data_IF_107336362266
#
_entry.id   IF_107336362266
#
_cell.length_a   1.000
_cell.length_b   1.000
_cell.length_c   1.000
_cell.angle_alpha   90.00
_cell.angle_beta   90.00
_cell.angle_gamma   90.00
#
_symmetry.space_group_name_H-M   'P 1'
#
loop_
_entity.id
_entity.type
_entity.pdbx_description
1 polymer ?
#
# COMPACT_ATOMS: atom_id res chain seq x y z
N UNK A 1 -50.70 -13.64 -36.43
CA UNK A 1 -51.82 -14.58 -37.78
C UNK A 1 -51.04 -15.65 -37.93
N UNK A 2 -51.88 -17.11 -37.40
CA UNK A 2 -51.32 -18.46 -37.81
C UNK A 2 -50.16 -19.06 -37.21
N UNK A 3 -50.35 -19.80 -35.79
CA UNK A 3 -51.06 -20.90 -35.24
C UNK A 3 -50.94 -22.56 -36.14
N UNK A 4 -50.56 -23.31 -35.48
CA UNK A 4 -50.70 -25.04 -35.14
C UNK A 4 -50.12 -25.74 -35.94
N UNK A 5 -49.35 -26.64 -35.65
CA UNK A 5 -49.69 -28.22 -34.93
C UNK A 5 -48.61 -28.68 -34.97
N UNK A 6 -48.32 -29.52 -33.52
CA UNK A 6 -48.80 -30.53 -32.61
C UNK A 6 -48.07 -31.45 -33.17
N UNK A 7 -47.36 -32.48 -32.86
CA UNK A 7 -47.66 -34.05 -32.54
C UNK A 7 -46.99 -34.22 -31.58
N UNK A 8 -47.65 -34.70 -30.55
CA UNK A 8 -47.74 -35.32 -29.27
C UNK A 8 -47.10 -36.77 -29.37
N UNK A 9 -46.14 -37.07 -28.73
CA UNK A 9 -45.64 -38.44 -28.36
C UNK A 9 -45.20 -38.24 -26.64
N UNK A 10 -46.28 -39.24 -25.38
CA UNK A 10 -46.09 -39.20 -24.46
C UNK A 10 -46.02 -40.86 -24.21
N UNK A 11 -44.72 -41.32 -23.48
CA UNK A 11 -43.93 -42.36 -23.26
C UNK A 11 -43.19 -41.71 -21.89
N UNK A 12 -43.15 -41.13 -20.75
CA UNK A 12 -43.60 -42.02 -19.65
C UNK A 12 -42.07 -42.50 -19.21
N UNK A 13 -41.47 -41.61 -17.71
CA UNK A 13 -40.94 -41.83 -16.97
C UNK A 13 -39.52 -42.82 -16.52
N UNK A 14 -38.11 -41.87 -16.03
CA UNK A 14 -37.68 -41.98 -14.78
C UNK A 14 -36.52 -42.87 -15.02
N UNK A 15 -35.62 -42.02 -15.04
CA UNK A 15 -33.98 -42.36 -13.89
C UNK A 15 -33.74 -41.15 -13.50
N UNK A 16 -33.73 -41.47 -12.03
CA UNK A 16 -33.18 -39.98 -11.60
C UNK A 16 -31.20 -40.47 -11.59
N UNK A 17 -30.73 -39.46 -11.74
CA UNK A 17 -29.25 -38.73 -11.53
C UNK A 17 -28.89 -37.73 -10.82
N UNK A 18 -28.99 -37.69 -9.54
CA UNK A 18 -28.30 -37.04 -8.85
C UNK A 18 -27.20 -35.92 -9.64
N UNK A 19 -26.93 -35.52 -10.44
CA UNK A 19 -25.71 -34.64 -10.97
C UNK A 19 -25.44 -33.52 -10.21
N UNK A 20 -24.94 -32.77 -9.22
CA UNK A 20 -24.80 -32.36 -8.39
C UNK A 20 -23.86 -30.86 -9.25
N UNK A 21 -24.13 -29.71 -9.84
CA UNK A 21 -23.66 -28.89 -10.11
C UNK A 21 -22.92 -28.32 -9.21
N UNK A 22 -22.02 -28.28 -8.78
CA UNK A 22 -20.76 -27.41 -8.55
C UNK A 22 -20.56 -26.13 -9.14
N UNK A 23 -21.76 -25.14 -9.26
CA UNK A 23 -21.34 -23.78 -9.56
C UNK A 23 -20.33 -23.71 -7.90
N UNK A 24 -19.60 -23.47 -8.04
CA UNK A 24 -18.46 -22.73 -6.71
C UNK A 24 -19.00 -21.57 -6.56
N UNK A 25 -20.31 -21.36 -5.80
CA UNK A 25 -20.61 -19.96 -4.95
C UNK A 25 -18.64 -19.95 -4.22
N UNK A 26 -18.09 -18.71 -4.60
CA UNK A 26 -16.89 -18.88 -4.10
C UNK A 26 -17.58 -17.81 -2.38
N UNK A 27 -17.48 -19.06 -1.50
CA UNK A 27 -16.92 -18.83 -0.04
C UNK A 27 -15.56 -18.64 0.00
N UNK A 28 -15.32 -17.55 -0.32
CA UNK A 28 -13.92 -16.73 -0.06
C UNK A 28 -14.05 -16.98 1.68
N UNK A 29 -14.10 -18.15 2.52
CA UNK A 29 -13.97 -18.03 4.26
C UNK A 29 -12.76 -18.41 4.05
N UNK A 30 -11.27 -18.28 3.71
CA UNK A 30 -10.34 -18.57 3.96
C UNK A 30 -9.48 -18.65 5.74
N UNK A 31 -10.43 -19.89 5.66
CA UNK A 31 -9.40 -20.39 7.40
C UNK A 31 -7.97 -20.06 6.95
N UNK A 32 -7.11 -19.05 7.03
CA UNK A 32 -6.28 -18.45 6.68
C UNK A 32 -5.60 -18.49 7.85
N UNK A 33 -5.08 -19.92 7.86
CA UNK A 33 -3.55 -20.03 8.81
C UNK A 33 -2.36 -19.53 8.59
N UNK A 34 -2.00 -18.15 8.65
CA UNK A 34 -1.30 -17.97 9.29
C UNK A 34 0.54 -18.02 9.67
N UNK A 35 1.20 -18.18 9.27
CA UNK A 35 2.73 -18.89 9.92
C UNK A 35 3.65 -17.50 10.43
N UNK A 36 4.60 -17.67 11.14
CA UNK A 36 5.61 -16.96 11.86
C UNK A 36 6.40 -16.19 10.72
N UNK A 37 6.62 -16.80 9.45
CA UNK A 37 7.62 -16.10 8.82
C UNK A 37 6.64 -14.80 7.68
N UNK A 38 5.40 -15.04 7.63
CA UNK A 38 4.29 -14.00 7.27
C UNK A 38 4.54 -12.49 7.94
N UNK A 39 5.05 -12.96 9.73
CA UNK A 39 4.85 -11.54 10.36
C UNK A 39 6.43 -10.99 9.33
N UNK A 40 7.61 -11.89 9.41
CA UNK A 40 8.61 -11.23 8.96
C UNK A 40 8.71 -10.70 7.42
N UNK A 41 7.72 -11.68 6.53
CA UNK A 41 7.66 -11.43 4.95
C UNK A 41 6.91 -10.09 4.69
N UNK A 42 6.01 -10.22 5.73
CA UNK A 42 5.29 -8.73 5.65
C UNK A 42 6.50 -6.97 6.14
N UNK A 43 7.17 -7.40 6.85
CA UNK A 43 8.37 -6.40 7.83
C UNK A 43 9.23 -6.50 6.02
N UNK A 44 9.59 -7.18 6.02
CA UNK A 44 10.71 -7.38 4.90
C UNK A 44 10.09 -6.30 3.32
N UNK A 45 9.20 -6.90 2.51
CA UNK A 45 8.08 -6.20 1.70
C UNK A 45 7.80 -4.56 2.11
N UNK A 46 7.70 -4.76 2.99
CA UNK A 46 7.34 -3.11 3.53
C UNK A 46 8.30 -2.20 3.88
N UNK A 47 9.77 -2.50 4.03
CA UNK A 47 11.36 -2.21 4.19
C UNK A 47 11.85 -2.07 2.79
N UNK A 48 11.18 -2.65 2.12
CA UNK A 48 12.00 -2.83 0.30
C UNK A 48 10.94 -2.16 -0.48
N UNK A 49 9.84 -1.38 -0.18
CA UNK A 49 8.33 -0.72 -0.35
C UNK A 49 9.03 0.74 -0.20
N UNK A 50 9.35 0.73 1.14
CA UNK A 50 10.56 2.34 1.40
C UNK A 50 11.55 2.78 0.98
N UNK A 51 12.23 1.64 0.96
CA UNK A 51 13.87 1.73 -0.46
C UNK A 51 13.39 2.22 -1.63
N UNK A 52 13.21 1.41 -2.15
CA UNK A 52 11.99 1.53 -3.60
C UNK A 52 11.72 3.15 -3.95
N UNK A 53 10.85 3.65 -2.54
CA UNK A 53 10.21 4.58 -2.74
C UNK A 53 11.66 6.05 -2.81
N UNK A 54 12.39 5.71 -1.83
CA UNK A 54 13.45 6.85 -1.44
C UNK A 54 14.54 6.73 -2.65
N UNK A 55 14.63 5.40 -3.44
CA UNK A 55 15.68 5.23 -4.26
C UNK A 55 15.15 6.09 -5.76
N UNK A 56 13.69 6.38 -5.53
CA UNK A 56 13.08 6.77 -6.69
C UNK A 56 13.12 8.47 -6.49
N UNK A 57 12.43 8.31 -5.17
CA UNK A 57 12.22 10.16 -5.15
C UNK A 57 13.35 11.13 -4.94
N UNK A 58 14.07 10.39 -4.09
CA UNK A 58 15.40 11.18 -3.84
C UNK A 58 16.35 12.13 -5.33
N UNK A 59 16.80 11.54 -6.22
CA UNK A 59 17.32 11.89 -7.33
C UNK A 59 16.71 13.02 -7.73
N UNK A 60 15.13 12.59 -7.95
CA UNK A 60 14.13 13.64 -9.16
C UNK A 60 13.94 14.88 -7.73
N UNK A 61 14.06 14.47 -6.75
CA UNK A 61 13.57 16.11 -5.82
C UNK A 61 14.99 16.59 -5.95
N UNK A 62 16.39 16.09 -6.26
CA UNK A 62 17.53 17.03 -5.70
C UNK A 62 17.71 17.58 -7.25
N UNK A 63 17.28 17.10 -8.41
CA UNK A 63 16.95 17.55 -9.90
C UNK A 63 16.56 18.77 -9.81
N UNK A 64 14.92 18.84 -9.05
CA UNK A 64 14.18 20.00 -9.16
C UNK A 64 14.96 20.79 -7.93
N UNK A 65 15.74 20.43 -7.41
CA UNK A 65 16.00 21.88 -6.38
C UNK A 65 17.00 22.38 -6.60
N UNK A 66 18.06 21.65 -7.80
CA UNK A 66 19.25 22.32 -8.54
C UNK A 66 18.09 23.35 -9.81
N UNK A 67 17.26 22.73 -10.87
CA UNK A 67 16.35 23.90 -11.10
C UNK A 67 16.11 24.82 -10.58
N UNK A 68 15.80 24.89 -9.68
CA UNK A 68 14.79 25.73 -8.81
C UNK A 68 15.84 26.57 -8.35
N UNK A 69 17.17 26.34 -7.85
CA UNK A 69 18.76 27.15 -7.79
C UNK A 69 19.01 27.74 -9.02
N UNK A 70 18.87 27.46 -10.41
CA UNK A 70 19.59 28.04 -11.69
C UNK A 70 18.29 29.23 -11.99
N UNK A 71 17.15 29.12 -11.38
CA UNK A 71 15.79 29.45 -11.93
C UNK A 71 15.46 31.15 -10.79
N UNK A 72 16.46 30.70 -9.74
CA UNK A 72 16.44 31.83 -8.83
C UNK A 72 17.45 32.93 -8.44
N UNK A 73 18.84 32.04 -9.60
CA UNK A 73 20.06 32.52 -9.49
C UNK A 73 20.73 32.56 -8.34
N UNK A 74 20.32 31.56 -7.46
CA UNK A 74 20.77 31.39 -5.85
C UNK A 74 22.35 31.40 -6.10
N UNK A 75 23.30 31.81 -5.26
CA UNK A 75 24.42 31.72 -4.51
C UNK A 75 24.34 29.78 -4.11
N UNK A 76 25.23 29.11 -3.64
CA UNK A 76 25.62 28.24 -3.39
C UNK A 76 25.18 28.26 -1.18
N UNK A 77 25.65 29.06 -0.79
CA UNK A 77 25.00 29.76 0.35
C UNK A 77 23.32 29.95 0.75
N UNK A 78 22.63 30.48 -0.23
CA UNK A 78 21.61 31.00 -0.10
C UNK A 78 20.96 29.78 -0.65
N UNK A 79 20.74 28.56 -1.30
CA UNK A 79 20.93 27.44 -1.73
C UNK A 79 20.27 26.99 -0.75
N UNK A 80 21.98 26.35 0.58
CA UNK A 80 21.64 25.90 1.16
C UNK A 80 20.36 26.41 2.47
N UNK A 81 20.28 27.36 2.71
CA UNK A 81 19.38 28.26 3.43
C UNK A 81 18.02 28.14 3.18
N UNK A 82 17.67 28.55 1.76
CA UNK A 82 16.23 28.60 0.96
C UNK A 82 15.91 27.25 0.62
N UNK A 83 16.65 26.17 0.49
CA UNK A 83 16.34 25.10 0.15
C UNK A 83 15.72 23.92 1.20
N UNK A 84 15.98 24.95 2.87
CA UNK A 84 16.35 23.79 3.80
C UNK A 84 14.62 23.52 4.00
N UNK A 85 13.40 24.33 3.54
CA UNK A 85 12.00 24.61 3.93
C UNK A 85 11.58 23.57 2.93
N UNK A 86 11.87 23.15 2.08
CA UNK A 86 11.31 22.60 1.24
C UNK A 86 11.64 20.56 1.81
N UNK A 87 12.38 20.31 2.60
CA UNK A 87 12.61 19.22 2.89
C UNK A 87 12.14 19.12 4.59
N UNK A 88 12.17 20.28 5.06
CA UNK A 88 11.65 20.63 6.02
C UNK A 88 11.16 21.63 6.92
N UNK A 89 9.63 21.32 7.49
CA UNK A 89 8.95 22.37 7.73
C UNK A 89 7.52 21.71 8.79
N UNK A 90 7.23 22.56 9.02
CA UNK A 90 5.85 22.02 10.59
C UNK A 90 4.91 20.57 9.93
N UNK A 91 4.97 20.64 8.58
CA UNK A 91 3.90 19.60 7.65
C UNK A 91 4.78 18.38 7.63
N UNK A 92 6.04 18.55 7.25
CA UNK A 92 7.05 17.37 6.81
C UNK A 92 7.18 16.71 8.42
N UNK A 93 7.14 18.02 9.77
CA UNK A 93 7.24 17.61 11.00
C UNK A 93 6.30 16.23 11.68
N UNK A 94 5.17 16.81 11.05
CA UNK A 94 4.09 15.50 11.09
C UNK A 94 3.95 14.41 10.28
N UNK A 95 4.34 14.52 9.55
CA UNK A 95 4.66 13.45 9.00
C UNK A 95 5.69 12.44 9.24
N UNK A 96 6.95 12.96 10.05
CA UNK A 96 8.17 12.59 10.56
C UNK A 96 7.72 11.74 12.06
N UNK A 97 6.47 12.49 12.74
CA UNK A 97 5.94 11.94 13.83
C UNK A 97 5.27 10.49 13.58
N UNK A 98 4.31 10.91 12.85
CA UNK A 98 3.26 9.81 12.52
C UNK A 98 4.45 8.84 11.67
N UNK A 99 5.41 8.59 10.92
CA UNK A 99 6.36 7.56 10.49
C UNK A 99 7.16 7.34 12.16
N UNK A 100 7.37 7.81 12.71
CA UNK A 100 8.49 7.65 13.75
C UNK A 100 6.84 6.48 14.92
N UNK A 101 5.36 6.77 15.03
CA UNK A 101 4.86 6.32 15.71
C UNK A 101 4.31 5.18 15.44
N UNK A 102 4.66 4.69 13.55
CA UNK A 102 3.71 3.77 13.01
C UNK A 102 5.33 2.45 13.37
N UNK A 103 6.56 3.23 13.10
CA UNK A 103 8.03 1.91 12.89
C UNK A 103 7.71 1.74 14.28
N UNK A 104 7.70 2.72 15.63
CA UNK A 104 7.40 2.06 16.77
C UNK A 104 6.62 0.99 17.07
N UNK A 105 5.55 1.15 16.15
CA UNK A 105 4.01 0.00 17.14
C UNK A 105 4.21 -1.11 15.73
N UNK A 106 4.86 -0.85 14.80
CA UNK A 106 5.60 -2.10 13.79
C UNK A 106 6.22 -2.54 14.30
N UNK A 107 7.58 -2.18 14.76
CA UNK A 107 8.74 -3.39 15.76
C UNK A 107 8.30 -4.24 16.69
N UNK A 108 7.01 -3.52 17.67
CA UNK A 108 6.71 -4.57 18.80
C UNK A 108 5.40 -5.17 18.25
N UNK A 109 4.85 -5.19 17.51
CA UNK A 109 3.97 -5.92 16.79
C UNK A 109 4.83 -7.00 16.34
N UNK A 110 5.83 -6.77 15.07
CA UNK A 110 6.52 -7.88 14.77
C UNK A 110 7.41 -9.14 15.20
N UNK A 111 7.78 -8.06 16.40
CA UNK A 111 8.61 -9.19 17.84
C UNK A 111 7.23 -10.10 18.53
N UNK A 112 6.49 -9.31 18.79
CA UNK A 112 4.56 -10.24 19.22
C UNK A 112 4.50 -11.24 18.70
N UNK A 113 4.63 -11.11 17.18
CA UNK A 113 4.07 -12.19 16.40
C UNK A 113 4.92 -13.48 15.81
N UNK A 114 6.70 -13.16 15.82
CA UNK A 114 7.84 -13.97 16.39
C UNK A 114 7.76 -14.86 17.11
N UNK A 115 7.69 -14.25 18.42
CA UNK A 115 7.81 -14.51 19.62
C UNK A 115 6.58 -15.15 20.20
N UNK A 116 5.49 -15.61 19.19
CA UNK A 116 3.91 -15.87 19.64
C UNK A 116 4.37 -17.70 19.55
N UNK A 117 3.89 -18.72 20.81
CA UNK A 117 3.49 -19.56 20.20
C UNK A 117 2.96 -20.52 19.55
N UNK A 118 1.99 -19.73 19.15
CA UNK A 118 0.96 -19.90 18.12
C UNK A 118 0.91 -18.44 17.14
N UNK A 119 1.15 -18.22 16.02
CA UNK A 119 0.47 -17.37 15.26
C UNK A 119 -1.12 -16.78 15.48
N UNK A 120 -0.80 -15.38 15.70
CA UNK A 120 -1.96 -14.71 15.71
C UNK A 120 -2.09 -13.77 14.32
N UNK A 121 -3.34 -14.05 13.55
CA UNK A 121 -3.87 -13.92 12.32
C UNK A 121 -4.01 -12.51 12.18
N UNK A 122 -4.79 -11.86 13.47
CA UNK A 122 -5.85 -10.62 13.66
C UNK A 122 -4.20 -9.89 13.60
N UNK A 123 -3.07 -10.50 14.64
CA UNK A 123 -2.10 -9.39 14.97
C UNK A 123 -1.26 -9.04 13.08
N UNK A 124 -1.54 -10.02 12.32
CA UNK A 124 -0.48 -10.22 11.31
C UNK A 124 -1.46 -9.10 10.63
N UNK A 125 -2.91 -8.67 10.56
CA UNK A 125 -3.89 -8.31 9.51
C UNK A 125 -2.94 -7.38 9.94
N UNK A 126 -3.37 -6.69 11.49
CA UNK A 126 -3.16 -5.16 11.80
C UNK A 126 -1.81 -4.84 11.54
N UNK A 127 -0.68 -5.89 11.48
CA UNK A 127 0.64 -5.16 11.10
C UNK A 127 0.52 -4.85 9.73
N UNK A 128 0.07 -5.71 8.64
CA UNK A 128 -0.29 -5.14 7.13
C UNK A 128 -1.02 -4.12 7.42
N UNK A 129 -1.66 -3.63 8.06
CA UNK A 129 -2.96 -2.23 7.82
C UNK A 129 -1.77 -1.22 8.16
N UNK A 130 -0.93 -1.11 9.41
CA UNK A 130 0.14 -0.46 9.98
C UNK A 130 1.24 0.04 8.89
N UNK A 131 2.30 -1.12 7.90
CA UNK A 131 3.00 -0.80 7.10
C UNK A 131 2.53 -0.58 5.85
N UNK A 132 0.84 -0.96 5.77
CA UNK A 132 0.24 -0.05 4.52
C UNK A 132 0.30 1.49 4.74
N UNK A 133 0.09 1.85 5.49
CA UNK A 133 -0.30 3.75 6.67
C UNK A 133 1.15 3.85 6.37
N UNK A 134 2.00 3.23 6.91
CA UNK A 134 3.37 3.80 6.85
C UNK A 134 4.30 3.96 5.57
N UNK A 135 3.45 3.31 4.40
CA UNK A 135 3.90 3.67 2.75
C UNK A 135 3.34 5.06 2.51
N UNK A 136 1.78 4.64 2.62
CA UNK A 136 1.16 5.84 2.39
C UNK A 136 1.51 7.12 2.97
N UNK A 137 1.84 7.03 4.39
CA UNK A 137 2.02 8.86 5.00
C UNK A 137 3.44 9.10 4.55
N UNK A 138 4.88 8.22 4.00
CA UNK A 138 6.26 8.22 3.50
C UNK A 138 5.99 8.72 1.79
N UNK A 139 5.13 8.09 1.32
CA UNK A 139 4.03 8.47 -0.67
C UNK A 139 3.69 9.63 -0.16
N UNK A 140 2.79 10.41 0.92
CA UNK A 140 2.16 11.27 0.96
C UNK A 140 3.23 12.55 1.44
N UNK A 141 4.28 12.31 2.13
CA UNK A 141 5.44 13.02 2.33
C UNK A 141 6.26 13.52 1.40
N UNK A 142 6.43 13.06 0.29
CA UNK A 142 7.03 12.82 -1.19
C UNK A 142 6.19 13.83 -1.87
N UNK A 143 4.98 13.52 -1.91
CA UNK A 143 4.03 14.50 -2.35
C UNK A 143 3.88 15.54 -2.09
N UNK A 144 3.93 16.17 -0.83
CA UNK A 144 4.05 17.52 -0.70
C UNK A 144 5.22 18.09 -1.19
N UNK A 145 6.21 17.41 -0.69
CA UNK A 145 7.58 17.90 -0.83
C UNK A 145 7.51 18.29 -2.20
N UNK A 146 7.15 17.34 -3.40
CA UNK A 146 7.14 17.52 -4.93
C UNK A 146 6.24 18.91 -5.18
N UNK A 147 4.96 19.36 -4.50
CA UNK A 147 4.04 19.84 -5.22
C UNK A 147 4.28 21.67 -4.15
N UNK A 148 5.28 21.51 -3.52
CA UNK A 148 6.14 22.35 -3.15
C UNK A 148 6.95 23.05 -3.98
N UNK A 149 7.59 22.35 -4.63
CA UNK A 149 8.65 22.70 -5.23
C UNK A 149 8.07 22.89 -6.70
N UNK A 150 7.46 22.31 -7.52
CA UNK A 150 6.50 22.44 -8.87
C UNK A 150 5.79 23.50 -9.11
N UNK A 151 5.33 24.13 -7.47
CA UNK A 151 4.34 25.84 -7.36
C UNK A 151 5.26 27.11 -7.50
N UNK A 152 7.01 26.21 -6.39
CA UNK A 152 7.76 27.31 -6.81
C UNK A 152 9.05 27.67 -8.18
N UNK A 153 8.89 26.21 -8.74
CA UNK A 153 9.27 26.11 -10.66
C UNK A 153 8.45 26.80 -11.63
N UNK A 154 6.83 26.87 -11.23
CA UNK A 154 5.68 27.41 -12.01
C UNK A 154 5.64 28.95 -11.91
N UNK A 155 6.61 29.29 -10.84
CA UNK A 155 6.50 31.05 -10.60
C UNK A 155 7.61 31.55 -11.27
#
# INVERSE_FOLDING_TARGET
MGGMVQRATRFAVAAVVVGIGSTDLWAQGADATCKKEDFEAVVEATASSLRDLNSKNRPEFQEKLRELKAKRNWTQNEFMEKAAPFVRDDKTAVYDKSTDELLSAISSMGQEGARAATPDCAILLELRARMKILVDTQTAKWGYMFEKLDAELAK
#
